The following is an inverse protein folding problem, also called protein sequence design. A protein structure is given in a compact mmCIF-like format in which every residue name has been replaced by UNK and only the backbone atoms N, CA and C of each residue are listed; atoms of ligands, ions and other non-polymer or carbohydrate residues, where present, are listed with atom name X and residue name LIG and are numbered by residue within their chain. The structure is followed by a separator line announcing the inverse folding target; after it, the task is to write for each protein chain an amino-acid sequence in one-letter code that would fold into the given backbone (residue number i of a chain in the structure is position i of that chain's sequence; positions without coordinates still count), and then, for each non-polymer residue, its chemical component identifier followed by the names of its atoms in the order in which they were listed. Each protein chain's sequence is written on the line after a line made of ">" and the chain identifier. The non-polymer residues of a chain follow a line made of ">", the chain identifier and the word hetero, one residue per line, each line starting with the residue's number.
data_IF_065264922036
#
_entry.id   IF_065264922036
#
_cell.length_a   1.000
_cell.length_b   1.000
_cell.length_c   1.000
_cell.angle_alpha   90.00
_cell.angle_beta   90.00
_cell.angle_gamma   90.00
#
_symmetry.space_group_name_H-M   'P 1'
#
loop_
_entity.id
_entity.type
_entity.pdbx_description
1 polymer ?
#
# COMPACT_ATOMS: atom_id res chain seq x y z
N UNK A 1 55.38 -18.26 64.99
CA UNK A 1 53.42 -18.74 64.66
C UNK A 1 52.82 -18.16 65.99
N UNK A 2 52.20 -16.17 65.80
CA UNK A 2 51.45 -15.64 66.39
C UNK A 2 50.39 -16.06 66.75
N UNK A 3 50.06 -16.46 67.77
CA UNK A 3 48.94 -16.21 69.04
C UNK A 3 48.00 -15.74 69.96
N UNK A 4 46.81 -15.71 69.77
CA UNK A 4 45.75 -14.70 70.62
C UNK A 4 46.07 -14.79 72.14
N UNK A 5 46.71 -13.23 72.58
CA UNK A 5 47.39 -13.34 73.68
C UNK A 5 49.08 -12.52 73.66
N UNK A 6 49.58 -13.31 72.34
CA UNK A 6 50.52 -12.67 72.43
C UNK A 6 50.80 -10.86 72.16
N UNK A 7 52.29 -10.84 72.95
CA UNK A 7 52.33 -8.62 72.98
C UNK A 7 53.69 -8.61 72.35
N UNK A 8 53.70 -7.94 71.91
CA UNK A 8 54.65 -6.49 71.14
C UNK A 8 55.76 -6.21 71.84
N UNK A 9 55.66 -6.64 73.64
CA UNK A 9 56.61 -6.49 74.39
C UNK A 9 57.79 -7.17 74.57
N UNK A 10 57.58 -8.52 73.55
CA UNK A 10 58.26 -9.91 73.56
C UNK A 10 58.95 -9.64 72.19
N UNK A 11 60.26 -9.58 72.34
CA UNK A 11 61.13 -9.56 71.35
C UNK A 11 60.86 -10.52 70.41
N UNK A 12 60.46 -11.83 70.58
CA UNK A 12 60.51 -12.81 70.05
C UNK A 12 59.00 -12.66 68.58
N UNK A 13 57.60 -12.45 69.50
CA UNK A 13 56.49 -12.02 68.81
C UNK A 13 57.13 -10.72 67.88
N UNK A 14 58.15 -9.33 68.21
CA UNK A 14 58.38 -8.57 67.33
C UNK A 14 59.08 -9.21 66.27
N UNK A 15 60.08 -10.27 66.32
CA UNK A 15 60.60 -10.60 65.29
C UNK A 15 59.82 -11.64 64.61
N UNK A 16 58.81 -12.50 64.31
CA UNK A 16 57.66 -13.29 63.87
C UNK A 16 56.93 -12.14 63.51
N UNK A 17 56.50 -11.39 63.53
CA UNK A 17 55.86 -10.41 62.89
C UNK A 17 56.81 -9.71 62.21
N UNK A 18 57.66 -9.14 62.26
CA UNK A 18 58.35 -8.72 61.30
C UNK A 18 58.96 -9.78 60.29
N UNK A 19 59.35 -11.00 60.70
CA UNK A 19 59.87 -11.51 59.83
C UNK A 19 58.74 -12.08 58.66
N UNK A 20 57.25 -11.49 58.75
CA UNK A 20 56.42 -11.83 57.82
C UNK A 20 56.09 -11.24 57.02
N UNK A 21 56.83 -9.26 57.04
CA UNK A 21 56.75 -8.46 56.46
C UNK A 21 56.92 -8.80 54.97
N UNK A 22 58.26 -9.22 54.87
CA UNK A 22 58.93 -9.89 54.13
C UNK A 22 58.71 -10.79 53.14
N UNK A 23 57.92 -10.94 51.82
CA UNK A 23 57.43 -11.90 51.05
C UNK A 23 58.44 -12.87 51.19
N UNK A 24 58.47 -14.28 50.82
CA UNK A 24 59.46 -15.38 50.95
C UNK A 24 60.36 -15.66 50.24
N UNK A 25 60.37 -15.16 48.84
CA UNK A 25 61.21 -15.09 48.02
C UNK A 25 62.64 -13.67 48.61
N UNK A 26 61.80 -12.96 49.25
CA UNK A 26 62.94 -11.86 49.49
C UNK A 26 63.64 -12.17 50.78
N UNK A 27 62.57 -13.37 51.67
CA UNK A 27 63.31 -13.58 52.76
C UNK A 27 64.64 -14.42 52.49
N UNK A 28 64.24 -15.27 51.45
CA UNK A 28 65.60 -16.32 50.52
C UNK A 28 66.18 -15.78 50.52
N UNK A 29 66.48 -14.51 49.69
CA UNK A 29 67.21 -13.69 48.99
C UNK A 29 68.13 -12.89 50.07
N UNK A 30 67.68 -12.47 50.96
CA UNK A 30 68.31 -11.72 52.34
C UNK A 30 69.10 -12.63 53.16
N UNK A 31 68.69 -13.72 53.36
CA UNK A 31 69.24 -15.20 54.26
C UNK A 31 70.43 -15.97 53.30
N UNK A 32 70.55 -15.29 52.21
CA UNK A 32 71.86 -15.98 51.40
C UNK A 32 73.22 -14.92 50.99
N UNK A 33 72.55 -13.34 51.56
CA UNK A 33 72.96 -12.17 51.47
C UNK A 33 74.42 -12.10 52.21
N UNK A 34 75.46 -12.26 51.76
CA UNK A 34 77.02 -11.79 52.66
C UNK A 34 76.95 -10.39 53.12
N UNK A 35 77.06 -10.23 54.15
CA UNK A 35 77.03 -9.38 55.44
C UNK A 35 77.28 -8.36 55.28
N UNK A 36 78.89 -7.35 54.16
CA UNK A 36 79.27 -6.32 53.81
C UNK A 36 78.25 -5.75 52.30
N UNK A 37 77.46 -6.35 52.02
CA UNK A 37 76.51 -6.33 50.69
C UNK A 37 75.56 -5.80 51.40
N UNK A 38 75.15 -6.68 52.35
CA UNK A 38 73.97 -6.19 53.56
C UNK A 38 73.84 -4.65 53.57
N UNK A 39 75.23 -4.74 54.50
CA UNK A 39 75.20 -3.46 55.43
C UNK A 39 75.10 -2.38 53.73
N UNK A 40 75.43 -2.35 52.96
CA UNK A 40 76.00 -1.48 51.65
C UNK A 40 74.83 -1.36 51.10
N UNK A 41 73.98 -2.15 51.35
CA UNK A 41 72.44 -2.21 51.27
C UNK A 41 71.07 -1.37 52.07
N UNK A 42 71.87 -1.73 53.07
CA UNK A 42 70.46 -0.99 54.25
C UNK A 42 71.44 0.80 54.05
N UNK A 43 72.50 0.77 54.31
CA UNK A 43 72.49 2.06 54.20
C UNK A 43 71.78 3.22 52.74
N UNK A 44 72.38 1.99 51.84
CA UNK A 44 71.99 2.94 50.35
C UNK A 44 70.28 2.73 50.72
N UNK A 45 69.36 1.84 51.01
CA UNK A 45 67.95 2.34 51.22
C UNK A 45 67.71 3.21 52.21
N UNK A 46 68.62 3.67 53.40
CA UNK A 46 67.76 4.49 54.37
C UNK A 46 68.32 6.07 53.66
N UNK A 47 69.42 6.30 52.59
CA UNK A 47 69.21 7.49 52.31
C UNK A 47 68.61 7.97 51.25
N UNK A 48 67.84 6.55 50.41
CA UNK A 48 66.91 6.63 49.02
C UNK A 48 65.70 6.73 49.65
N UNK A 49 65.60 6.67 51.07
CA UNK A 49 64.12 6.70 51.96
C UNK A 49 63.73 8.14 51.93
N UNK A 50 65.07 8.51 52.60
CA UNK A 50 64.96 9.66 53.36
C UNK A 50 64.45 10.43 51.82
N UNK A 51 65.37 11.12 50.73
CA UNK A 51 65.20 11.53 49.09
C UNK A 51 64.14 11.63 49.00
N UNK A 52 63.10 10.25 49.05
CA UNK A 52 61.78 9.61 48.24
C UNK A 52 60.61 10.82 49.38
N UNK A 53 61.21 10.93 50.84
CA UNK A 53 60.47 11.91 51.63
C UNK A 53 60.41 13.48 51.50
N UNK A 54 61.92 13.83 51.19
CA UNK A 54 61.77 15.31 50.80
C UNK A 54 61.98 15.95 49.11
N UNK A 55 62.18 14.57 48.17
CA UNK A 55 61.52 15.15 47.06
C UNK A 55 59.95 14.70 46.79
N UNK A 56 58.98 13.90 47.87
CA UNK A 56 57.77 13.23 47.60
C UNK A 56 56.84 14.75 48.13
N UNK A 57 57.50 15.51 49.48
CA UNK A 57 56.36 16.80 49.70
C UNK A 57 55.99 17.65 48.77
N UNK A 58 57.50 18.01 47.90
CA UNK A 58 56.94 19.25 47.83
C UNK A 58 55.45 18.66 46.23
N UNK A 59 55.84 17.28 45.55
CA UNK A 59 54.33 17.35 44.73
C UNK A 59 53.39 17.13 45.49
N UNK A 60 52.89 16.58 46.87
CA UNK A 60 51.73 16.23 47.73
C UNK A 60 51.10 17.29 47.63
N UNK A 61 52.21 18.85 47.99
CA UNK A 61 51.78 19.96 48.42
C UNK A 61 51.26 20.26 47.67
N UNK A 62 51.89 20.68 45.51
CA UNK A 62 50.93 21.03 44.79
C UNK A 62 49.93 20.18 44.58
N UNK A 63 49.99 18.63 44.81
CA UNK A 63 48.27 17.89 44.21
C UNK A 63 47.38 18.36 45.29
N UNK A 64 47.38 18.74 46.92
CA UNK A 64 46.53 18.75 47.54
C UNK A 64 46.01 20.23 47.44
N UNK A 65 46.92 21.33 46.62
CA UNK A 65 46.13 22.52 45.79
C UNK A 65 44.93 22.35 44.84
N UNK A 66 45.72 21.46 44.50
CA UNK A 66 44.76 21.02 42.42
C UNK A 66 43.83 19.67 43.04
N UNK A 67 43.58 19.60 44.15
CA UNK A 67 42.73 18.44 45.02
C UNK A 67 41.66 19.41 44.97
N UNK A 68 41.92 20.47 45.76
CA UNK A 68 40.90 21.11 46.07
C UNK A 68 40.07 22.19 45.04
N UNK A 69 40.96 22.55 44.28
CA UNK A 69 40.02 22.71 42.74
C UNK A 69 39.44 22.21 42.28
N UNK A 70 40.02 21.00 42.20
CA UNK A 70 39.13 19.83 41.56
C UNK A 70 38.07 19.22 42.57
N UNK A 71 38.33 19.22 43.97
CA UNK A 71 36.70 18.69 44.33
C UNK A 71 35.89 19.59 43.94
N UNK A 72 36.21 21.36 44.22
CA UNK A 72 35.35 22.28 43.61
C UNK A 72 34.26 22.42 42.44
N UNK A 73 35.38 21.99 40.83
CA UNK A 73 34.93 21.42 40.11
C UNK A 73 34.22 19.80 39.49
N UNK A 74 34.65 19.48 40.82
CA UNK A 74 33.89 17.76 40.53
C UNK A 74 32.48 18.40 41.23
N UNK A 75 32.16 18.96 42.52
CA UNK A 75 30.77 19.13 42.69
C UNK A 75 29.80 19.66 41.92
N UNK A 76 30.49 20.97 40.97
CA UNK A 76 29.77 21.47 40.34
C UNK A 76 29.74 20.66 38.87
N UNK A 77 30.70 20.10 38.61
CA UNK A 77 30.45 18.89 37.70
C UNK A 77 29.52 17.70 37.69
N UNK A 78 29.40 17.42 38.69
CA UNK A 78 28.41 16.47 39.54
C UNK A 78 27.05 16.77 39.37
N UNK A 79 26.58 17.83 39.74
CA UNK A 79 25.53 18.65 39.82
C UNK A 79 24.86 18.74 38.46
N UNK A 80 25.67 19.48 37.39
CA UNK A 80 25.34 19.66 36.11
C UNK A 80 25.40 18.08 35.12
N UNK A 81 25.79 17.12 35.73
CA UNK A 81 25.62 15.76 35.40
C UNK A 81 24.79 14.83 35.82
N UNK A 82 23.94 15.69 36.79
CA UNK A 82 22.70 15.51 37.34
C UNK A 82 21.93 15.79 36.57
N UNK A 83 21.77 16.87 36.44
CA UNK A 83 20.94 17.73 35.58
C UNK A 83 20.69 17.02 33.95
N UNK A 84 22.00 17.33 33.44
CA UNK A 84 21.82 16.31 32.01
C UNK A 84 21.47 15.26 31.61
N UNK A 85 21.69 13.79 33.20
CA UNK A 85 21.57 12.84 32.56
C UNK A 85 19.98 12.78 32.96
N UNK A 86 19.62 13.99 33.84
CA UNK A 86 17.68 13.41 33.86
C UNK A 86 17.20 14.20 32.56
N UNK A 87 18.08 15.06 31.66
CA UNK A 87 17.74 15.53 30.54
C UNK A 87 17.57 14.40 29.61
N UNK A 88 18.91 14.34 29.31
CA UNK A 88 19.10 12.79 28.71
C UNK A 88 17.83 11.74 28.77
N UNK A 89 17.93 11.11 30.12
CA UNK A 89 16.79 10.24 30.09
C UNK A 89 15.69 10.70 30.13
N UNK A 90 14.67 12.32 29.95
CA UNK A 90 13.70 12.86 29.82
C UNK A 90 13.36 12.28 28.24
N UNK A 91 14.68 12.89 27.22
CA UNK A 91 14.50 13.20 26.13
C UNK A 91 14.51 11.45 25.47
N UNK A 92 15.26 10.76 26.02
CA UNK A 92 15.50 9.50 25.31
C UNK A 92 14.04 8.80 25.51
N UNK A 93 13.24 8.77 26.06
CA UNK A 93 12.22 8.13 26.92
C UNK A 93 10.76 8.93 25.97
N UNK A 94 11.19 9.91 25.25
CA UNK A 94 10.21 11.11 24.49
C UNK A 94 10.23 10.43 23.17
N UNK A 95 11.90 10.40 22.68
CA UNK A 95 12.36 10.46 21.72
C UNK A 95 12.05 8.74 21.21
N UNK A 96 12.31 7.50 21.67
CA UNK A 96 11.52 6.21 21.73
C UNK A 96 10.12 6.16 21.28
N UNK A 97 9.24 6.99 22.22
CA UNK A 97 7.69 6.82 22.42
C UNK A 97 7.28 7.37 21.15
N UNK A 98 7.79 8.03 20.79
CA UNK A 98 7.54 9.09 19.58
C UNK A 98 7.69 8.55 18.16
N UNK A 99 9.12 7.84 18.37
CA UNK A 99 8.87 7.56 16.57
C UNK A 99 7.95 6.47 16.36
N UNK A 100 8.18 4.83 17.63
CA UNK A 100 7.52 3.65 17.23
C UNK A 100 5.84 4.24 17.06
N UNK A 101 5.41 5.32 17.64
CA UNK A 101 3.43 5.12 17.68
C UNK A 101 3.33 6.45 16.34
N UNK A 102 3.72 7.19 15.91
CA UNK A 102 3.64 7.69 15.01
C UNK A 102 3.63 7.52 13.60
N UNK A 103 4.82 6.00 13.04
CA UNK A 103 4.97 5.59 11.92
C UNK A 103 4.26 4.71 11.63
N UNK A 104 3.66 3.79 12.83
CA UNK A 104 2.96 2.39 12.82
C UNK A 104 1.69 3.10 12.60
N UNK A 105 1.35 3.61 13.56
CA UNK A 105 -0.14 4.51 12.91
C UNK A 105 -0.74 4.92 12.09
N UNK A 106 0.36 5.62 11.28
CA UNK A 106 0.35 6.06 9.86
C UNK A 106 0.42 5.38 8.32
N UNK A 107 1.23 4.35 8.72
CA UNK A 107 1.25 3.24 8.23
C UNK A 107 0.47 2.28 8.37
N UNK A 108 -0.54 2.15 9.20
CA UNK A 108 -1.62 1.28 9.38
C UNK A 108 -2.93 1.63 8.70
N UNK A 109 -3.26 2.98 8.68
CA UNK A 109 -4.24 4.24 8.00
C UNK A 109 -3.84 3.91 6.68
N UNK A 110 -2.82 4.36 6.37
CA UNK A 110 -2.59 4.01 4.81
C UNK A 110 -2.77 2.55 4.13
N UNK A 111 -2.29 1.49 5.00
CA UNK A 111 -2.18 0.39 4.65
C UNK A 111 -4.03 -0.14 4.61
N UNK A 112 -4.70 0.43 5.88
CA UNK A 112 -6.13 0.38 5.60
C UNK A 112 -6.88 0.58 4.59
N UNK A 113 -6.41 2.01 4.07
CA UNK A 113 -6.91 2.84 3.39
C UNK A 113 -6.80 1.83 1.64
N UNK A 114 -5.42 1.43 1.50
CA UNK A 114 -4.78 0.80 0.22
C UNK A 114 -5.89 -0.59 0.29
N UNK A 115 -6.37 -0.88 1.46
CA UNK A 115 -7.01 -2.36 1.50
C UNK A 115 -8.22 -2.01 1.15
N UNK A 116 -8.87 -1.21 1.29
CA UNK A 116 -10.23 -0.74 1.22
C UNK A 116 -10.58 -0.19 -0.50
N UNK A 117 -9.26 0.40 -0.47
CA UNK A 117 -9.28 0.92 -2.39
C UNK A 117 -9.09 -0.24 -3.20
N UNK A 118 -8.14 -1.38 -2.69
CA UNK A 118 -8.37 -2.57 -3.24
C UNK A 118 -9.20 -3.56 -2.94
N UNK A 119 -10.43 -3.76 -2.19
CA UNK A 119 -11.06 -4.29 -2.43
C UNK A 119 -12.64 -3.93 -3.04
N UNK A 120 -12.70 -2.07 -3.36
CA UNK A 120 -13.30 -1.26 -4.35
C UNK A 120 -13.09 -1.54 -5.36
N UNK A 121 -11.55 -1.52 -5.97
CA UNK A 121 -11.46 -2.41 -7.66
C UNK A 121 -11.35 -3.22 -7.48
N UNK A 122 -11.35 -4.56 -7.02
CA UNK A 122 -11.93 -5.62 -7.00
C UNK A 122 -13.59 -5.62 -7.56
N UNK A 123 -13.71 -4.99 -6.62
CA UNK A 123 -15.76 -5.43 -6.81
C UNK A 123 -15.69 -5.05 -8.23
N UNK A 124 -15.42 -3.79 -8.58
CA UNK A 124 -15.22 -2.59 -9.67
C UNK A 124 -15.12 -3.85 -11.19
N UNK A 125 -13.57 -4.53 -10.91
CA UNK A 125 -13.46 -5.02 -11.41
C UNK A 125 -14.48 -6.52 -12.09
N UNK A 126 -15.13 -7.01 -11.36
CA UNK A 126 -16.07 -7.76 -10.78
C UNK A 126 -17.25 -7.43 -11.66
N UNK A 127 -18.01 -6.39 -11.59
CA UNK A 127 -18.75 -5.75 -11.94
C UNK A 127 -18.42 -5.64 -13.31
N UNK A 128 -17.50 -5.12 -13.90
CA UNK A 128 -17.17 -5.04 -15.31
C UNK A 128 -16.88 -5.82 -15.92
N UNK A 129 -16.65 -6.92 -15.75
CA UNK A 129 -16.63 -8.58 -15.96
C UNK A 129 -18.05 -8.69 -16.27
N UNK A 130 -18.92 -8.54 -15.56
CA UNK A 130 -20.08 -9.30 -15.90
C UNK A 130 -20.59 -8.44 -16.64
N UNK A 131 -20.68 -7.00 -16.73
CA UNK A 131 -21.31 -5.80 -17.51
C UNK A 131 -20.39 -6.41 -18.69
N UNK A 132 -19.31 -6.70 -18.87
CA UNK A 132 -18.79 -7.03 -20.25
C UNK A 132 -19.02 -8.46 -21.06
N UNK A 133 -19.48 -9.36 -20.15
CA UNK A 133 -20.33 -10.88 -20.38
C UNK A 133 -21.56 -10.82 -20.82
N UNK A 134 -22.27 -9.82 -19.91
CA UNK A 134 -23.79 -9.67 -20.47
C UNK A 134 -23.56 -8.89 -21.85
N UNK A 135 -22.95 -7.93 -21.73
CA UNK A 135 -23.42 -6.83 -23.56
C UNK A 135 -22.53 -7.87 -24.57
N UNK A 136 -21.43 -8.87 -23.97
CA UNK A 136 -21.22 -9.77 -25.35
C UNK A 136 -22.03 -10.94 -25.39
N UNK A 137 -22.47 -11.27 -24.38
CA UNK A 137 -23.67 -12.54 -25.10
C UNK A 137 -24.93 -12.41 -25.51
N UNK A 138 -25.54 -10.95 -24.50
CA UNK A 138 -26.91 -10.85 -24.36
C UNK A 138 -27.24 -9.49 -25.09
N UNK A 139 -26.39 -8.39 -25.04
CA UNK A 139 -26.64 -7.41 -26.00
C UNK A 139 -27.68 -7.20 -27.14
N UNK A 140 -26.51 -7.50 -28.01
CA UNK A 140 -27.16 -7.94 -29.50
C UNK A 140 -28.52 -8.75 -29.95
N UNK A 141 -28.56 -10.01 -29.10
CA UNK A 141 -29.99 -10.56 -28.99
C UNK A 141 -31.30 -9.44 -28.51
N UNK A 142 -30.83 -9.03 -27.71
CA UNK A 142 -31.84 -8.06 -26.91
C UNK A 142 -32.35 -6.85 -27.61
N UNK A 143 -30.93 -6.20 -28.62
CA UNK A 143 -31.44 -5.00 -29.22
C UNK A 143 -32.04 -5.50 -30.78
N UNK A 144 -31.25 -6.20 -31.29
CA UNK A 144 -32.31 -7.05 -32.20
C UNK A 144 -33.73 -7.44 -32.40
N UNK A 145 -34.16 -8.17 -31.27
CA UNK A 145 -35.25 -8.54 -31.41
C UNK A 145 -35.95 -7.69 -30.41
N UNK A 146 -35.43 -7.02 -29.74
CA UNK A 146 -36.59 -5.80 -29.70
C UNK A 146 -37.03 -4.93 -30.44
N UNK A 147 -35.93 -4.47 -31.74
CA UNK A 147 -36.03 -3.78 -32.63
C UNK A 147 -36.74 -4.60 -33.91
N UNK A 148 -36.72 -5.46 -34.16
CA UNK A 148 -37.55 -6.71 -35.06
C UNK A 148 -39.13 -6.70 -34.35
N UNK A 149 -39.24 -6.36 -33.15
CA UNK A 149 -40.77 -6.35 -32.74
C UNK A 149 -41.07 -4.85 -32.39
N UNK A 150 -40.33 -4.20 -32.34
CA UNK A 150 -41.11 -2.54 -32.52
C UNK A 150 -42.04 -2.04 -33.43
N UNK A 151 -42.81 -1.36 -32.90
CA UNK A 151 -43.94 -0.73 -34.00
C UNK A 151 -43.08 0.26 -35.21
N UNK A 152 -42.41 0.84 -34.93
CA UNK A 152 -41.31 1.32 -35.76
C UNK A 152 -41.23 0.63 -36.92
N UNK A 153 -40.45 -0.28 -36.63
CA UNK A 153 -40.09 -1.31 -38.07
C UNK A 153 -41.03 -2.37 -38.23
N UNK A 154 -42.08 -2.58 -37.30
CA UNK A 154 -43.47 -3.58 -38.49
C UNK A 154 -43.74 -2.50 -39.15
N UNK A 155 -44.14 -1.40 -39.21
CA UNK A 155 -44.99 -0.71 -39.77
C UNK A 155 -44.07 -0.38 -41.23
N UNK A 156 -42.73 -0.31 -41.42
CA UNK A 156 -41.92 -0.16 -41.66
C UNK A 156 -41.42 -1.36 -43.18
N UNK A 157 -41.79 -2.20 -42.43
CA UNK A 157 -41.72 -3.65 -43.15
C UNK A 157 -43.26 -3.80 -43.64
N UNK A 158 -44.30 -3.49 -42.82
CA UNK A 158 -45.68 -3.94 -43.23
C UNK A 158 -46.30 -2.90 -44.58
N UNK A 159 -45.33 -1.55 -44.98
CA UNK A 159 -45.43 -0.80 -45.74
C UNK A 159 -44.75 -1.70 -47.38
N UNK A 160 -43.82 -1.71 -47.00
CA UNK A 160 -42.84 -2.60 -48.04
C UNK A 160 -43.50 -4.20 -48.26
N UNK A 161 -43.81 -4.94 -47.48
CA UNK A 161 -44.85 -5.90 -47.72
C UNK A 161 -46.06 -5.44 -49.11
N UNK A 162 -46.89 -4.24 -48.27
CA UNK A 162 -47.93 -4.04 -48.82
C UNK A 162 -47.47 -3.54 -50.23
N UNK A 163 -46.70 -3.04 -50.91
CA UNK A 163 -46.14 -2.38 -51.87
C UNK A 163 -45.55 -3.53 -53.02
N UNK A 164 -45.24 -4.54 -51.80
CA UNK A 164 -44.25 -6.05 -52.91
C UNK A 164 -46.13 -6.58 -52.99
N UNK A 165 -47.13 -6.69 -52.42
CA UNK A 165 -48.09 -7.43 -52.96
C UNK A 165 -48.76 -6.95 -53.80
N UNK A 166 -48.84 -5.06 -54.42
CA UNK A 166 -49.42 -4.63 -55.16
C UNK A 166 -48.90 -4.55 -56.48
N UNK A 167 -47.30 -4.58 -56.28
CA UNK A 167 -46.22 -5.12 -57.57
C UNK A 167 -46.73 -6.61 -57.71
N UNK A 168 -47.14 -7.77 -57.33
CA UNK A 168 -47.37 -8.97 -57.37
C UNK A 168 -48.50 -9.20 -58.20
N UNK A 169 -49.56 -8.15 -57.46
CA UNK A 169 -50.84 -8.49 -58.56
C UNK A 169 -50.63 -7.37 -59.64
N UNK A 170 -49.75 -6.45 -60.11
CA UNK A 170 -50.02 -6.24 -61.29
C UNK A 170 -49.62 -7.11 -62.72
N UNK A 171 -48.05 -8.00 -61.95
CA UNK A 171 -46.96 -8.92 -62.43
C UNK A 171 -48.19 -9.98 -63.12
N UNK A 172 -48.75 -10.39 -62.08
CA UNK A 172 -50.04 -11.43 -62.36
C UNK A 172 -51.06 -11.25 -63.75
N UNK A 173 -51.82 -10.23 -63.00
CA UNK A 173 -52.61 -9.67 -64.41
C UNK A 173 -51.78 -9.49 -65.40
N UNK A 174 -50.60 -8.92 -65.82
CA UNK A 174 -49.93 -8.95 -67.04
C UNK A 174 -49.68 -10.09 -67.66
N UNK A 175 -49.38 -11.26 -67.28
CA UNK A 175 -48.98 -12.12 -67.40
C UNK A 175 -50.25 -13.09 -67.87
N UNK A 176 -51.07 -13.04 -66.78
CA UNK A 176 -52.49 -13.63 -67.12
C UNK A 176 -53.04 -13.38 -68.42
N UNK A 177 -52.98 -11.63 -68.59
CA UNK A 177 -53.87 -11.13 -70.30
C UNK A 177 -53.02 -11.27 -71.12
N UNK A 178 -51.57 -11.66 -71.02
CA UNK A 178 -50.86 -12.22 -72.28
C UNK A 178 -51.48 -13.39 -72.83
N UNK A 179 -51.40 -14.28 -71.69
CA UNK A 179 -51.89 -15.75 -71.94
C UNK A 179 -53.20 -15.77 -72.02
N UNK A 180 -54.13 -14.56 -72.27
CA UNK A 180 -55.74 -14.75 -72.43
C UNK A 180 -56.02 -13.47 -73.22
N UNK A 181 -56.08 -13.67 -74.65
CA UNK A 181 -56.55 -12.51 -75.22
C UNK A 181 -57.56 -12.60 -75.48
N UNK A 182 -58.51 -12.33 -74.32
CA UNK A 182 -59.95 -11.67 -73.81
C UNK A 182 -59.97 -9.85 -74.62
N UNK A 183 -60.92 -9.65 -74.42
CA UNK A 183 -60.81 -7.84 -75.66
C UNK A 183 -61.10 -6.99 -74.99
N UNK A 184 -60.85 -7.28 -73.75
CA UNK A 184 -60.88 -6.36 -72.43
C UNK A 184 -59.36 -5.09 -72.54
N UNK A 185 -59.55 -3.98 -72.24
CA UNK A 185 -58.43 -2.87 -72.09
C UNK A 185 -57.53 -3.61 -70.74
N UNK A 186 -55.94 -3.64 -70.92
CA UNK A 186 -55.47 -4.00 -69.62
C UNK A 186 -55.84 -2.70 -68.51
N UNK A 187 -55.50 -1.61 -69.39
CA UNK A 187 -55.19 -0.26 -68.63
C UNK A 187 -56.66 -0.13 -67.35
N UNK A 188 -57.78 -0.68 -68.36
CA UNK A 188 -59.28 -0.90 -67.56
C UNK A 188 -59.11 -1.81 -66.38
N UNK A 189 -58.14 -2.11 -65.66
CA UNK A 189 -58.62 -3.21 -64.54
C UNK A 189 -58.07 -2.56 -63.52
N UNK A 190 -58.24 -2.43 -62.48
CA UNK A 190 -57.87 -1.31 -60.89
C UNK A 190 -56.87 -2.04 -60.26
N UNK A 191 -56.08 -3.68 -61.06
CA UNK A 191 -54.87 -4.40 -60.43
C UNK A 191 -53.83 -4.06 -61.19
N UNK A 192 -54.38 -3.51 -62.43
CA UNK A 192 -52.66 -2.96 -63.83
C UNK A 192 -52.42 -1.66 -63.26
N UNK A 193 -51.62 -1.94 -62.41
CA UNK A 193 -50.21 -0.61 -61.30
C UNK A 193 -49.05 -0.49 -62.04
N UNK A 194 -48.90 0.02 -63.21
CA UNK A 194 -47.19 -0.23 -63.96
C UNK A 194 -46.18 0.19 -62.94
N UNK A 195 -46.76 1.83 -62.55
CA UNK A 195 -45.72 2.24 -61.21
C UNK A 195 -45.53 1.47 -59.88
N UNK A 196 -46.05 0.47 -60.17
CA UNK A 196 -46.20 -0.50 -58.85
C UNK A 196 -44.36 -1.28 -58.57
N UNK A 197 -44.07 -0.92 -59.57
CA UNK A 197 -42.40 -1.98 -59.28
C UNK A 197 -41.51 -0.51 -58.96
N UNK A 198 -41.43 0.54 -59.44
CA UNK A 198 -40.77 1.76 -59.21
C UNK A 198 -41.24 2.09 -57.67
N UNK A 199 -42.27 2.00 -57.50
CA UNK A 199 -43.14 2.43 -55.83
C UNK A 199 -42.57 1.16 -55.06
N UNK A 200 -42.16 0.07 -55.11
CA UNK A 200 -42.25 -1.37 -54.24
C UNK A 200 -40.38 -0.87 -53.69
N UNK A 201 -39.45 -0.47 -55.10
CA UNK A 201 -37.59 -0.60 -55.51
C UNK A 201 -38.16 1.01 -54.25
N UNK A 202 -38.53 1.88 -54.46
CA UNK A 202 -38.70 3.48 -53.69
C UNK A 202 -38.98 3.05 -52.20
N UNK A 203 -39.87 2.35 -51.66
CA UNK A 203 -39.97 2.29 -50.48
C UNK A 203 -39.20 0.96 -49.56
N UNK A 204 -38.45 -0.06 -50.42
CA UNK A 204 -37.44 -0.50 -50.14
C UNK A 204 -36.66 0.32 -49.41
N UNK A 205 -35.86 1.29 -50.72
CA UNK A 205 -35.00 2.21 -50.48
C UNK A 205 -35.16 2.89 -49.12
N UNK A 206 -36.30 3.85 -49.06
CA UNK A 206 -37.09 4.57 -47.72
C UNK A 206 -36.77 3.45 -46.28
N UNK A 207 -37.28 2.40 -46.69
CA UNK A 207 -36.86 1.85 -45.50
C UNK A 207 -35.94 1.70 -45.25
N UNK A 208 -34.79 1.48 -45.83
CA UNK A 208 -32.89 1.56 -45.51
C UNK A 208 -32.24 3.07 -44.51
N UNK A 209 -33.14 4.17 -45.23
CA UNK A 209 -32.93 5.73 -45.14
C UNK A 209 -33.85 5.78 -43.45
N UNK A 210 -34.76 5.09 -43.14
CA UNK A 210 -35.28 5.24 -41.96
C UNK A 210 -34.25 5.26 -41.08
N UNK A 211 -34.45 6.27 -39.66
CA UNK A 211 -33.50 6.71 -38.56
C UNK A 211 -34.72 5.94 -37.57
N UNK A 212 -34.12 4.80 -37.21
CA UNK A 212 -34.87 3.62 -35.89
C UNK A 212 -35.04 4.54 -34.79
N UNK A 213 -35.83 5.16 -33.91
CA UNK A 213 -35.67 6.25 -32.37
C UNK A 213 -35.08 5.17 -31.60
N UNK A 214 -35.76 3.91 -31.70
CA UNK A 214 -34.97 2.41 -30.81
C UNK A 214 -33.57 2.61 -30.93
N UNK A 215 -33.16 2.95 -32.49
CA UNK A 215 -31.62 2.60 -32.34
C UNK A 215 -30.77 3.99 -31.74
N UNK A 216 -31.34 4.91 -32.31
CA UNK A 216 -30.87 6.26 -31.81
C UNK A 216 -30.93 6.17 -30.18
N UNK A 217 -31.38 5.55 -29.08
CA UNK A 217 -32.05 5.30 -27.90
C UNK A 217 -30.34 4.63 -27.28
N UNK A 218 -30.34 3.78 -28.17
CA UNK A 218 -29.54 2.32 -27.88
C UNK A 218 -28.28 3.04 -28.11
N UNK A 219 -28.21 3.61 -28.86
CA UNK A 219 -26.43 4.26 -28.99
C UNK A 219 -26.54 5.75 -28.40
N UNK A 220 -27.66 5.93 -27.26
CA UNK A 220 -27.12 7.13 -26.78
C UNK A 220 -27.02 6.36 -24.92
N UNK A 221 -26.82 5.26 -24.70
CA UNK A 221 -26.86 4.49 -23.94
C UNK A 221 -24.87 4.47 -23.61
N UNK A 222 -24.00 5.02 -24.34
CA UNK A 222 -22.80 4.71 -24.57
C UNK A 222 -21.90 5.08 -23.02
N UNK A 223 -22.48 5.75 -22.39
CA UNK A 223 -21.93 6.54 -20.97
C UNK A 223 -23.08 6.20 -19.89
N UNK A 224 -23.92 5.90 -20.17
CA UNK A 224 -24.93 5.48 -19.20
C UNK A 224 -24.84 4.18 -18.44
N UNK A 225 -25.14 3.71 -17.18
CA UNK A 225 -25.04 2.11 -16.85
C UNK A 225 -25.84 1.27 -17.43
N UNK A 226 -24.81 -0.17 -17.45
CA UNK A 226 -25.63 -0.84 -17.96
C UNK A 226 -26.86 -1.10 -17.89
N UNK A 227 -27.43 -1.12 -16.77
CA UNK A 227 -29.07 -1.30 -16.62
C UNK A 227 -29.74 -0.68 -16.52
N UNK A 228 -29.21 0.85 -17.73
CA UNK A 228 -30.32 1.69 -18.80
C UNK A 228 -30.59 1.25 -19.88
N UNK A 229 -29.28 0.33 -20.57
CA UNK A 229 -29.79 -0.68 -22.12
C UNK A 229 -30.36 -1.78 -21.96
N UNK A 230 -30.58 -2.33 -20.60
CA UNK A 230 -30.91 -3.44 -20.04
C UNK A 230 -32.27 -3.47 -19.46
N UNK A 231 -32.67 -2.35 -19.14
CA UNK A 231 -34.20 -1.78 -19.01
C UNK A 231 -34.88 -1.50 -20.06
N UNK A 232 -33.94 -1.14 -21.60
CA UNK A 232 -34.64 -0.37 -22.81
C UNK A 232 -35.41 -1.07 -23.27
N UNK A 233 -36.48 -0.66 -24.14
CA UNK A 233 -38.10 -0.99 -24.97
C UNK A 233 -38.26 -0.02 -25.57
N UNK A 234 -38.51 -0.20 -27.16
CA UNK A 234 -38.59 0.41 -27.93
C UNK A 234 -40.51 0.42 -27.80
N UNK A 235 -41.02 1.55 -28.49
CA UNK A 235 -42.30 1.42 -28.29
C UNK A 235 -43.24 0.53 -28.70
N UNK A 236 -44.60 0.40 -28.13
CA UNK A 236 -45.68 -1.18 -28.65
C UNK A 236 -45.02 -2.25 -28.11
N UNK A 237 -44.07 -2.57 -27.58
CA UNK A 237 -43.05 -3.86 -27.36
C UNK A 237 -44.29 -4.48 -26.00
N UNK A 238 -44.90 -3.73 -25.03
CA UNK A 238 -45.89 -3.72 -23.66
C UNK A 238 -47.23 -3.32 -24.19
N UNK A 239 -47.54 -2.90 -25.17
CA UNK A 239 -48.95 -2.46 -25.49
C UNK A 239 -49.98 -3.60 -25.49
N UNK A 240 -50.52 -3.94 -24.35
CA UNK A 240 -51.47 -4.86 -24.64
C UNK A 240 -52.26 -4.67 -26.41
N UNK A 241 -52.56 -4.90 -26.97
CA UNK A 241 -53.36 -4.87 -28.63
C UNK A 241 -54.95 -5.29 -28.02
N UNK A 242 -55.31 -4.05 -27.47
CA UNK A 242 -57.26 -4.07 -27.01
C UNK A 242 -57.34 -4.29 -28.49
N UNK A 243 -57.73 -5.69 -28.39
CA UNK A 243 -58.48 -6.39 -29.54
C UNK A 243 -59.81 -6.09 -28.92
#
# INVERSE_FOLDING_TARGET
>A
MLKVGDNFKDANVCADVLANFAPPGVRGAISEMEGDTMLSRLMLSSCNLSALVAEGVTPFRKGMQEYEEFSKKKEKMKASMAVMKKDIDSFSKKEEAWVKKAEREALVVQKKAFVEENEDLKASVVQATADNQWLIEQSFQQVVTYLLHSTEFNSAIGEVYTRLLNYGKHLGLVAGFKLHESGQALEQSPLFRPESSEIFKESVNQMERLTYPYVSEVLSCFSKPLSVLQGLKPAGLNEKVLC
#
